data_IF_066028559452
#
_entry.id   IF_066028559452
#
_cell.length_a   1.000
_cell.length_b   1.000
_cell.length_c   1.000
_cell.angle_alpha   90.00
_cell.angle_beta   90.00
_cell.angle_gamma   90.00
#
_symmetry.space_group_name_H-M   'P 1'
#
loop_
_entity.id
_entity.type
_entity.pdbx_description
1 polymer ?
#
# COMPACT_ATOMS: atom_id res chain seq x y z
N UNK A 1 -7.32 -3.29 -15.62
CA UNK A 1 -6.30 -3.03 -14.60
C UNK A 1 -6.96 -1.66 -14.17
N UNK A 2 -7.81 -1.27 -12.85
CA UNK A 2 -7.57 -0.26 -12.06
C UNK A 2 -6.50 0.40 -11.61
N UNK A 3 -6.40 1.72 -11.73
CA UNK A 3 -5.37 2.13 -11.39
C UNK A 3 -5.83 3.54 -10.17
N UNK A 4 -5.17 3.95 -8.97
CA UNK A 4 -4.93 4.82 -8.36
C UNK A 4 -4.80 6.25 -8.92
N UNK A 5 -6.39 7.04 -8.83
CA UNK A 5 -6.28 8.71 -9.24
C UNK A 5 -4.93 9.35 -9.42
N UNK A 6 -4.53 9.98 -10.42
CA UNK A 6 -3.60 11.31 -10.74
C UNK A 6 -2.81 11.53 -9.83
N UNK A 7 -3.85 12.38 -8.91
CA UNK A 7 -3.35 13.36 -7.97
C UNK A 7 -2.67 12.48 -7.21
N UNK A 8 -2.97 11.52 -6.65
CA UNK A 8 -2.59 10.28 -5.80
C UNK A 8 -1.02 9.49 -5.84
N UNK A 9 -0.86 9.52 -7.04
CA UNK A 9 0.72 8.90 -7.87
C UNK A 9 1.66 10.62 -7.94
N UNK A 10 0.88 11.50 -8.04
CA UNK A 10 1.83 12.72 -7.62
C UNK A 10 2.33 13.30 -5.94
N UNK A 11 1.53 12.57 -5.55
CA UNK A 11 1.70 13.09 -3.92
C UNK A 11 2.61 12.02 -3.64
N UNK A 12 2.50 10.53 -4.22
CA UNK A 12 3.58 9.77 -3.96
C UNK A 12 4.88 10.30 -4.07
N UNK A 13 4.88 10.61 -5.25
CA UNK A 13 5.82 11.14 -6.36
C UNK A 13 6.89 12.07 -5.44
N UNK A 14 5.56 13.20 -4.52
CA UNK A 14 6.61 14.11 -3.83
C UNK A 14 6.40 13.86 -2.38
N UNK A 15 6.59 12.52 -1.73
CA UNK A 15 6.65 11.97 -0.53
C UNK A 15 5.34 12.57 0.22
N UNK A 16 4.41 12.87 -0.02
CA UNK A 16 3.44 13.88 0.10
C UNK A 16 2.37 13.45 0.58
N UNK A 17 2.21 11.92 1.01
CA UNK A 17 1.52 10.61 1.33
C UNK A 17 1.53 10.17 2.20
N UNK A 18 0.81 9.68 2.74
CA UNK A 18 0.71 8.97 4.29
C UNK A 18 1.16 7.68 4.11
N UNK A 19 1.37 6.93 4.98
CA UNK A 19 2.68 5.88 4.68
C UNK A 19 2.24 4.79 4.37
N UNK A 20 0.79 4.16 4.88
CA UNK A 20 0.17 3.15 4.32
C UNK A 20 -0.43 3.09 2.84
N UNK A 21 -0.75 4.79 2.54
CA UNK A 21 -1.05 4.73 0.86
C UNK A 21 0.01 4.59 0.39
N UNK A 22 1.16 5.30 0.96
CA UNK A 22 2.24 4.79 0.14
C UNK A 22 3.07 3.56 -0.32
N UNK A 23 2.43 2.28 0.52
CA UNK A 23 2.90 1.81 0.47
C UNK A 23 2.19 0.49 -0.45
N UNK A 24 0.81 0.80 -0.27
CA UNK A 24 -0.68 0.55 -1.91
C UNK A 24 0.02 0.92 -2.76
N UNK A 25 0.47 2.25 -3.05
CA UNK A 25 1.04 2.67 -4.25
C UNK A 25 2.06 1.78 -4.96
N UNK A 26 2.97 1.80 -3.79
CA UNK A 26 4.15 1.32 -3.79
C UNK A 26 4.23 0.12 -4.87
N UNK A 27 3.44 -0.89 -4.05
CA UNK A 27 2.95 -2.52 -4.58
C UNK A 27 1.77 -1.91 -5.76
N UNK A 28 1.07 -1.02 -6.08
CA UNK A 28 0.57 -1.10 -7.49
C UNK A 28 1.61 -0.64 -8.30
N UNK A 29 2.57 0.34 -8.46
CA UNK A 29 3.39 0.55 -9.48
C UNK A 29 4.45 -0.32 -9.61
N UNK A 30 4.98 -1.07 -8.85
CA UNK A 30 6.04 -2.53 -9.17
C UNK A 30 5.14 -3.59 -10.35
N UNK A 31 3.46 -3.33 -9.90
CA UNK A 31 3.04 -4.32 -11.01
C UNK A 31 2.16 -3.16 -12.18
N UNK A 32 2.20 -2.29 -12.24
CA UNK A 32 1.60 -1.61 -13.17
C UNK A 32 2.86 -0.96 -13.85
N UNK A 33 3.47 -0.98 -15.11
CA UNK A 33 4.17 -0.05 -16.54
C UNK A 33 3.39 1.19 -16.31
N UNK A 34 2.40 1.67 -16.32
CA UNK A 34 1.88 3.12 -16.87
C UNK A 34 1.92 3.85 -15.61
N UNK A 35 1.51 3.18 -14.55
CA UNK A 35 1.68 4.14 -13.38
C UNK A 35 3.11 4.65 -12.97
N UNK A 36 3.75 3.12 -13.14
CA UNK A 36 5.34 3.27 -12.78
C UNK A 36 5.63 4.60 -13.71
N UNK A 37 5.43 4.75 -15.07
CA UNK A 37 6.14 5.84 -15.55
C UNK A 37 5.68 7.12 -15.27
N UNK A 38 4.28 6.97 -14.91
CA UNK A 38 3.93 8.37 -14.51
C UNK A 38 4.56 9.03 -13.63
N UNK A 39 4.72 8.33 -12.31
CA UNK A 39 5.49 8.39 -10.85
C UNK A 39 7.14 8.88 -11.37
N UNK A 40 7.87 8.42 -12.25
CA UNK A 40 8.88 8.02 -12.43
C UNK A 40 9.11 9.48 -13.72
N UNK A 41 8.50 9.84 -14.40
CA UNK A 41 7.84 11.24 -15.38
C UNK A 41 8.42 12.05 -14.33
N UNK A 42 7.39 12.58 -13.17
CA UNK A 42 7.01 13.73 -11.95
C UNK A 42 8.70 13.14 -11.39
N UNK A 43 9.42 12.54 -11.09
CA UNK A 43 10.73 12.46 -10.10
C UNK A 43 11.72 13.11 -10.94
N UNK A 44 12.22 12.65 -12.14
CA UNK A 44 12.59 12.95 -13.28
C UNK A 44 12.51 14.71 -13.31
N UNK A 45 11.49 15.15 -13.35
CA UNK A 45 10.78 16.74 -13.94
C UNK A 45 10.95 17.38 -12.42
N UNK A 46 11.12 17.04 -11.55
CA UNK A 46 11.13 17.61 -9.92
C UNK A 46 12.81 17.50 -9.75
N UNK A 47 13.54 16.76 -10.11
CA UNK A 47 15.45 17.14 -9.82
C UNK A 47 15.55 17.50 -10.94
N UNK A 48 15.37 17.76 -12.16
CA UNK A 48 15.61 18.92 -13.27
C UNK A 48 15.68 20.34 -12.93
N UNK A 49 14.39 20.47 -12.23
CA UNK A 49 13.81 21.77 -11.75
C UNK A 49 14.69 21.99 -10.34
N UNK A 50 14.86 21.03 -9.34
CA UNK A 50 15.80 21.16 -7.95
C UNK A 50 17.29 22.09 -8.90
N UNK A 51 17.81 20.76 -9.93
CA UNK A 51 19.24 21.11 -10.86
C UNK A 51 19.63 22.17 -11.22
N UNK A 52 18.42 23.17 -11.71
CA UNK A 52 18.07 24.39 -12.53
C UNK A 52 18.21 25.30 -10.99
N UNK A 53 17.94 25.14 -9.96
CA UNK A 53 17.79 26.04 -8.91
C UNK A 53 19.03 26.15 -7.95
N UNK A 54 19.65 24.91 -8.21
CA UNK A 54 20.68 25.01 -6.99
C UNK A 54 21.97 25.60 -8.16
N UNK A 55 21.89 25.38 -9.39
CA UNK A 55 22.99 26.44 -10.17
C UNK A 55 22.52 27.67 -10.09
N UNK A 56 21.28 28.30 -9.80
CA UNK A 56 21.11 29.76 -10.14
C UNK A 56 21.26 30.14 -8.30
N UNK A 57 21.38 29.39 -7.34
CA UNK A 57 21.84 30.05 -6.11
C UNK A 57 23.33 29.80 -5.47
N UNK A 58 24.30 28.66 -6.52
CA UNK A 58 25.44 28.49 -6.32
C UNK A 58 26.41 29.48 -6.24
N UNK A 59 26.02 30.67 -7.34
CA UNK A 59 26.92 32.07 -7.34
C UNK A 59 26.49 32.92 -6.36
N UNK A 60 25.74 32.84 -5.52
CA UNK A 60 25.37 33.12 -4.21
C UNK A 60 26.16 32.68 -2.86
N UNK A 61 25.73 31.36 -3.10
CA UNK A 61 27.17 30.74 -1.67
C UNK A 61 28.78 30.92 -1.76
N UNK A 62 28.75 30.86 -3.24
CA UNK A 62 30.48 30.56 -3.57
C UNK A 62 31.07 31.70 -3.08
N UNK A 63 30.30 33.01 -2.66
CA UNK A 63 31.07 34.29 -2.21
C UNK A 63 31.10 34.14 -0.25
N UNK A 64 30.44 33.34 -0.08
CA UNK A 64 30.56 33.38 1.59
C UNK A 64 30.72 32.51 2.42
N UNK A 65 31.37 31.03 1.59
CA UNK A 65 31.09 29.74 2.62
C UNK A 65 32.64 29.18 1.58
N UNK A 66 33.81 29.37 1.97
CA UNK A 66 35.00 28.41 2.07
C UNK A 66 34.48 27.30 2.63
N UNK A 67 34.06 26.51 2.70
CA UNK A 67 33.77 24.94 3.46
C UNK A 67 34.71 24.75 3.18
N UNK A 68 36.38 24.00 3.68
CA UNK A 68 37.25 23.29 3.79
C UNK A 68 36.86 22.48 3.46
N UNK A 69 37.61 22.25 1.63
CA UNK A 69 37.63 20.71 0.77
C UNK A 69 37.90 19.46 1.55
N UNK A 70 38.88 20.09 2.95
CA UNK A 70 39.03 18.80 3.69
C UNK A 70 38.17 18.23 4.73
N UNK A 71 37.35 19.34 4.79
CA UNK A 71 36.08 18.95 5.75
C UNK A 71 35.15 18.10 5.33
N UNK A 72 34.83 18.48 4.12
CA UNK A 72 34.04 17.40 3.28
C UNK A 72 34.73 16.38 2.65
N UNK A 73 35.97 16.19 2.14
CA UNK A 73 36.22 14.81 1.88
C UNK A 73 36.83 14.07 3.48
N UNK A 74 36.60 14.27 4.10
CA UNK A 74 36.75 13.65 6.12
C UNK A 74 35.16 13.09 5.98
N UNK A 75 34.02 13.73 5.83
CA UNK A 75 32.17 13.26 6.02
C UNK A 75 32.36 12.50 4.74
N UNK A 76 32.54 12.68 3.78
CA UNK A 76 32.52 11.19 2.47
C UNK A 76 33.51 10.11 2.91
N UNK A 77 34.46 10.21 3.55
CA UNK A 77 35.02 9.18 3.93
C UNK A 77 34.50 8.66 5.16
N UNK A 78 33.82 9.28 6.25
CA UNK A 78 33.42 8.61 7.26
C UNK A 78 31.90 7.69 6.86
N UNK A 79 31.17 8.79 5.93
CA UNK A 79 29.50 8.21 5.14
C UNK A 79 29.87 6.88 4.12
N UNK A 80 31.24 6.85 3.72
CA UNK A 80 31.65 5.72 2.64
C UNK A 80 32.38 4.72 3.52
N UNK A 81 32.81 4.68 4.53
CA UNK A 81 32.89 3.83 5.66
C UNK A 81 31.98 3.17 6.19
N UNK A 82 30.95 4.27 7.03
CA UNK A 82 29.95 3.21 7.38
C UNK A 82 28.80 2.76 6.72
N UNK A 83 28.56 2.70 5.35
CA UNK A 83 28.29 2.06 3.95
C UNK A 83 28.83 0.70 3.70
N UNK A 84 30.22 0.60 3.63
CA UNK A 84 30.84 -1.01 3.57
C UNK A 84 30.82 -1.43 5.32
N UNK A 85 30.59 -0.96 6.67
CA UNK A 85 30.06 -1.28 7.58
C UNK A 85 28.53 -1.65 7.63
N UNK A 86 27.74 -1.14 7.18
CA UNK A 86 25.95 -1.42 6.93
C UNK A 86 26.52 -2.48 5.72
N UNK A 87 27.18 -3.59 5.77
CA UNK A 87 26.65 -4.59 4.66
C UNK A 87 25.25 -5.37 5.42
N UNK A 88 24.20 -4.36 4.87
CA UNK A 88 22.84 -4.86 4.85
C UNK A 88 23.09 -5.91 3.80
N UNK A 89 23.08 -7.30 4.63
CA UNK A 89 22.68 -8.50 3.71
C UNK A 89 21.85 -8.13 2.90
N UNK A 90 21.48 -8.01 2.07
CA UNK A 90 20.43 -7.98 0.43
C UNK A 90 20.08 -9.37 0.48
N UNK A 91 19.78 -10.14 1.46
CA UNK A 91 19.14 -11.33 1.55
C UNK A 91 17.38 -10.36 1.27
N UNK A 92 16.94 -10.45 -0.32
CA UNK A 92 15.30 -10.44 -0.47
C UNK A 92 14.90 -11.63 -0.37
N UNK A 93 14.99 -11.91 0.79
CA UNK A 93 14.31 -13.22 1.66
C UNK A 93 12.69 -12.95 0.99
N UNK A 94 12.42 -13.82 -0.25
CA UNK A 94 11.38 -14.06 -0.12
C UNK A 94 9.92 -14.09 0.84
N UNK A 95 8.73 -12.50 1.13
CA UNK A 95 8.25 -12.80 2.17
C UNK A 95 6.98 -13.54 1.57
N UNK A 96 6.51 -14.44 2.56
CA UNK A 96 5.15 -15.41 2.29
C UNK A 96 3.94 -15.09 3.65
N UNK A 97 2.87 -15.41 3.20
CA UNK A 97 2.04 -15.76 4.55
C UNK A 97 1.12 -16.50 4.44
N UNK A 98 0.75 -16.98 5.43
CA UNK A 98 0.06 -18.30 5.45
C UNK A 98 -1.26 -18.12 6.42
N UNK A 99 -2.62 -18.41 5.27
CA UNK A 99 -3.42 -18.42 5.64
C UNK A 99 -4.41 -19.88 4.92
N UNK A 100 -5.53 -20.26 5.70
CA UNK A 100 -6.57 -21.55 5.43
C UNK A 100 -5.63 -22.05 4.64
N UNK A 101 -4.56 -23.17 5.00
CA UNK A 101 -3.78 -23.83 4.74
C UNK A 101 -3.23 -23.61 3.22
N UNK A 102 -2.73 -22.44 2.99
CA UNK A 102 -2.26 -21.47 1.53
C UNK A 102 -1.41 -21.08 1.88
N UNK A 103 -0.40 -20.84 1.22
CA UNK A 103 0.66 -19.85 1.04
C UNK A 103 0.53 -19.00 -0.21
N UNK A 104 1.08 -17.51 0.37
CA UNK A 104 0.74 -16.42 -0.54
C UNK A 104 2.54 -16.01 -1.02
N UNK A 105 3.06 -15.57 -1.41
CA UNK A 105 4.32 -14.69 -1.91
C UNK A 105 3.42 -13.19 -1.83
N UNK A 106 4.28 -12.73 -1.16
CA UNK A 106 4.03 -10.68 -0.98
C UNK A 106 4.94 -10.12 -2.00
N UNK A 107 4.15 -8.97 -2.42
CA UNK A 107 5.25 -8.22 -3.29
C UNK A 107 6.16 -7.33 -2.72
N UNK A 108 6.95 -7.41 -3.55
CA UNK A 108 8.77 -7.12 -2.60
C UNK A 108 8.39 -5.55 -1.73
N UNK A 109 7.81 -4.64 -2.12
CA UNK A 109 7.69 -3.68 -1.06
C UNK A 109 6.86 -3.81 -0.23
N UNK A 110 6.20 -4.79 0.25
CA UNK A 110 5.31 -5.35 1.71
C UNK A 110 6.64 -6.86 2.62
N UNK A 111 7.70 -6.82 1.73
CA UNK A 111 8.85 -7.47 2.31
C UNK A 111 9.40 -7.16 3.83
N UNK A 112 9.33 -5.76 3.20
CA UNK A 112 9.96 -4.90 4.77
C UNK A 112 9.20 -5.26 6.00
N UNK A 113 7.93 -4.63 5.89
CA UNK A 113 6.60 -4.83 6.70
C UNK A 113 5.72 -6.67 7.14
N UNK A 114 6.41 -7.39 6.53
CA UNK A 114 5.62 -7.99 6.50
C UNK A 114 5.86 -8.88 8.30
N UNK A 115 6.84 -8.79 8.78
CA UNK A 115 6.77 -9.12 10.13
C UNK A 115 5.71 -8.29 11.22
N UNK A 116 5.23 -7.30 10.57
CA UNK A 116 3.88 -6.82 11.17
C UNK A 116 2.70 -7.42 10.94
N UNK A 117 2.64 -8.09 10.25
CA UNK A 117 1.45 -9.03 9.98
C UNK A 117 0.83 -9.55 11.12
N UNK A 118 -0.21 -9.18 12.09
CA UNK A 118 -0.98 -10.24 13.08
C UNK A 118 -1.64 -11.58 12.56
N UNK A 119 -2.12 -12.07 13.57
CA UNK A 119 -2.07 -13.31 13.17
C UNK A 119 -3.64 -13.15 12.61
N UNK A 120 -4.65 -14.30 11.95
CA UNK A 120 -5.51 -14.07 11.47
C UNK A 120 -7.01 -14.37 11.64
N UNK A 121 -7.86 -13.63 11.94
CA UNK A 121 -9.32 -13.84 12.19
C UNK A 121 -10.13 -14.18 11.19
N UNK A 122 -10.63 -15.09 11.47
CA UNK A 122 -11.45 -15.79 10.62
C UNK A 122 -12.86 -15.54 10.64
N UNK A 123 -14.06 -14.96 9.63
CA UNK A 123 -15.52 -14.84 9.66
C UNK A 123 -15.86 -16.01 8.94
N UNK A 124 -16.85 -16.61 9.29
CA UNK A 124 -17.45 -17.68 9.22
C UNK A 124 -16.90 -18.83 8.25
N UNK A 125 -15.71 -18.95 8.29
CA UNK A 125 -14.49 -19.86 7.66
C UNK A 125 -14.12 -19.96 6.63
N UNK A 126 -14.80 -18.64 5.93
CA UNK A 126 -14.44 -18.47 4.70
C UNK A 126 -13.54 -17.28 4.19
N UNK A 127 -13.75 -15.84 5.04
CA UNK A 127 -13.36 -14.81 4.98
C UNK A 127 -12.11 -14.46 5.94
N UNK A 128 -10.98 -14.33 5.83
CA UNK A 128 -9.97 -14.31 6.88
C UNK A 128 -9.37 -12.59 6.92
N UNK A 129 -9.17 -12.29 7.76
CA UNK A 129 -8.44 -11.22 7.67
C UNK A 129 -7.22 -11.00 8.67
N UNK A 130 -5.91 -9.94 8.55
CA UNK A 130 -5.12 -10.13 9.76
C UNK A 130 -4.57 -8.53 9.17
N UNK A 131 -4.51 -8.35 10.64
CA UNK A 131 -4.12 -6.52 10.75
C UNK A 131 -2.62 -6.36 10.45
N UNK A 132 -2.29 -5.33 10.33
CA UNK A 132 -0.76 -5.02 9.54
C UNK A 132 -0.55 -3.94 10.38
N UNK A 133 0.44 -3.67 12.07
CA UNK A 133 0.17 -3.19 12.55
C UNK A 133 1.28 -2.25 12.01
N UNK A 134 1.04 -1.15 11.65
CA UNK A 134 1.72 0.01 10.96
C UNK A 134 1.34 1.26 12.17
N UNK A 135 0.96 1.31 13.26
CA UNK A 135 0.76 2.30 13.89
C UNK A 135 0.30 3.54 14.09
N UNK A 136 -0.30 3.46 12.87
CA UNK A 136 -1.18 5.03 12.21
C UNK A 136 -2.69 4.72 12.77
N UNK A 137 -3.77 5.93 12.19
CA UNK A 137 -4.40 6.14 12.35
C UNK A 137 -5.48 5.33 11.23
N UNK A 138 -5.52 4.92 10.41
CA UNK A 138 -5.78 3.99 9.71
C UNK A 138 -5.58 2.76 9.76
N UNK A 139 -6.51 1.75 9.20
CA UNK A 139 -6.23 0.31 9.72
C UNK A 139 -6.00 -0.21 8.20
N UNK A 140 -5.24 -1.18 8.48
CA UNK A 140 -4.43 -1.60 7.02
C UNK A 140 -4.54 -3.50 7.47
N UNK A 141 -5.15 -3.83 6.60
CA UNK A 141 -5.59 -5.40 6.92
C UNK A 141 -5.00 -6.42 5.56
N UNK A 142 -4.40 -7.31 5.46
CA UNK A 142 -4.87 -8.20 4.61
C UNK A 142 -5.79 -9.20 4.78
N UNK A 143 -6.84 -9.21 3.69
CA UNK A 143 -8.00 -10.07 3.58
C UNK A 143 -7.99 -10.86 2.65
N UNK A 144 -8.04 -12.14 3.20
CA UNK A 144 -8.34 -13.60 2.19
C UNK A 144 -9.82 -13.86 2.17
N UNK A 145 -10.45 -13.96 0.69
CA UNK A 145 -11.83 -14.68 0.06
C UNK A 145 -10.86 -16.30 -0.19
N UNK A 146 -12.22 -17.29 0.40
CA UNK A 146 -11.88 -18.56 -0.15
C UNK A 146 -12.46 -18.01 -1.49
N UNK A 147 -12.54 -19.51 -2.21
CA UNK A 147 -13.43 -19.86 -3.40
C UNK A 147 -15.10 -19.50 -2.95
N UNK A 148 -16.26 -18.68 -4.25
CA UNK A 148 -17.25 -19.05 -3.99
C UNK A 148 -17.70 -18.38 -2.66
N UNK A 149 -17.23 -17.10 -2.11
CA UNK A 149 -17.95 -16.39 -0.85
C UNK A 149 -18.53 -15.11 -1.75
N UNK A 150 -19.47 -14.81 -1.26
CA UNK A 150 -19.88 -13.43 -0.79
C UNK A 150 -20.51 -12.61 -0.08
N UNK A 151 -19.30 -11.74 0.29
CA UNK A 151 -19.47 -10.70 1.51
C UNK A 151 -20.85 -9.77 1.16
N UNK A 152 -21.56 -9.78 2.54
CA UNK A 152 -23.10 -9.37 2.57
C UNK A 152 -22.49 -7.88 2.31
N UNK A 153 -23.86 -7.39 1.54
CA UNK A 153 -23.81 -5.64 1.03
C UNK A 153 -23.48 -4.86 1.81
N UNK A 154 -22.52 -4.34 1.77
CA UNK A 154 -21.52 -3.12 2.49
C UNK A 154 -21.46 -1.80 2.11
N UNK A 155 -21.27 -0.71 2.81
CA UNK A 155 -20.56 0.55 2.53
C UNK A 155 -19.43 1.19 3.51
N UNK A 156 -18.58 1.99 3.55
CA UNK A 156 -17.60 2.80 4.49
C UNK A 156 -18.10 3.99 4.48
N UNK A 157 -18.15 4.40 5.72
CA UNK A 157 -18.11 5.74 6.48
C UNK A 157 -16.97 6.80 5.98
N UNK A 158 -15.52 6.00 5.82
CA UNK A 158 -14.53 6.54 5.16
C UNK A 158 -14.01 6.42 4.09
N UNK A 159 -13.10 6.40 3.68
CA UNK A 159 -12.34 5.78 2.12
C UNK A 159 -11.68 4.45 2.29
N UNK A 160 -12.33 3.44 1.50
CA UNK A 160 -11.50 2.06 1.66
C UNK A 160 -10.78 2.07 0.53
N UNK A 161 -9.61 1.83 0.49
CA UNK A 161 -8.48 1.12 -0.55
C UNK A 161 -8.29 0.18 -0.72
N UNK A 162 -8.65 -0.65 -1.57
CA UNK A 162 -8.00 -2.09 -1.69
C UNK A 162 -7.27 -2.16 -3.01
N UNK A 163 -5.98 -2.89 -2.82
CA UNK A 163 -5.21 -3.89 -3.93
C UNK A 163 -5.47 -5.66 -3.85
N UNK A 164 -5.36 -5.73 -5.20
CA UNK A 164 -5.33 -7.14 -5.36
C UNK A 164 -4.08 -7.42 -5.08
N UNK A 165 -3.59 -8.42 -4.53
CA UNK A 165 -1.79 -8.73 -4.52
C UNK A 165 -2.59 -10.77 -5.01
N UNK A 166 -3.21 -11.51 -5.32
CA UNK A 166 -3.23 -12.94 -5.10
C UNK A 166 -4.83 -12.67 -5.84
N UNK A 167 -4.90 -13.89 -7.07
CA UNK A 167 -6.05 -14.15 -7.52
C UNK A 167 -7.51 -13.10 -8.31
N UNK A 168 -8.20 -12.93 -7.85
CA UNK A 168 -9.13 -12.14 -8.27
C UNK A 168 -10.98 -12.06 -7.53
N UNK A 169 -11.37 -11.20 -7.27
CA UNK A 169 -12.89 -11.07 -6.99
C UNK A 169 -13.83 -9.83 -7.81
N UNK A 170 -14.76 -10.18 -7.63
CA UNK A 170 -15.69 -8.90 -8.70
C UNK A 170 -16.64 -8.23 -7.14
N UNK A 171 -17.41 -7.52 -8.20
CA UNK A 171 -18.69 -6.94 -7.23
C UNK A 171 -19.58 -6.60 -8.24
N UNK A 172 -20.59 -5.59 -8.18
CA UNK A 172 -21.79 -5.08 -8.54
C UNK A 172 -21.27 -4.55 -9.92
N UNK A 173 -20.21 -3.82 -9.57
CA UNK A 173 -19.45 -2.75 -10.92
C UNK A 173 -18.26 -3.46 -11.79
N UNK A 174 -17.42 -4.45 -11.24
CA UNK A 174 -16.25 -5.48 -12.47
C UNK A 174 -15.71 -6.00 -11.60
N UNK A 175 -14.69 -6.63 -12.70
CA UNK A 175 -14.22 -7.55 -11.77
C UNK A 175 -12.91 -7.10 -11.29
N UNK A 176 -12.08 -7.73 -10.37
CA UNK A 176 -10.74 -6.98 -10.36
C UNK A 176 -9.69 -8.44 -10.16
N UNK A 177 -8.79 -7.77 -10.41
CA UNK A 177 -7.57 -8.79 -10.62
C UNK A 177 -6.04 -8.77 -9.98
N UNK A 178 -4.93 -9.03 -10.16
CA UNK A 178 -3.73 -8.73 -9.58
C UNK A 178 -2.99 -7.70 -9.80
N UNK A 179 -3.26 -6.98 -9.10
CA UNK A 179 -2.36 -5.42 -9.21
C UNK A 179 -3.53 -4.07 -9.33
N UNK A 180 -5.03 -4.36 -9.57
CA UNK A 180 -6.04 -3.61 -9.26
C UNK A 180 -6.11 -2.96 -8.42
N UNK A 181 -6.20 -1.37 -8.15
CA UNK A 181 -5.95 -0.61 -6.93
C UNK A 181 -7.66 0.09 -7.04
N UNK A 182 -8.68 -0.15 -5.99
CA UNK A 182 -9.37 0.18 -5.52
C UNK A 182 -9.87 1.34 -5.00
N UNK A 183 -10.48 2.81 -4.87
CA UNK A 183 -11.03 2.83 -3.90
C UNK A 183 -12.42 3.64 -3.91
N UNK A 184 -13.10 3.11 -2.58
CA UNK A 184 -14.30 3.01 -2.26
C UNK A 184 -14.72 4.13 -1.23
N UNK A 185 -15.83 5.30 -1.17
CA UNK A 185 -16.07 5.72 -0.33
C UNK A 185 -17.72 5.25 0.20
N UNK A 186 -18.06 6.26 1.03
CA UNK A 186 -19.65 5.98 2.27
C UNK A 186 -20.38 5.88 0.67
N UNK A 187 -20.57 6.55 -0.47
CA UNK A 187 -21.58 6.28 -1.39
C UNK A 187 -21.96 5.55 -2.54
N UNK A 188 -20.74 4.38 -2.14
CA UNK A 188 -20.54 3.03 -2.70
C UNK A 188 -21.28 2.28 -1.94
N UNK A 189 -22.14 1.15 -2.65
CA UNK A 189 -22.75 -0.28 -2.16
C UNK A 189 -22.43 -1.47 -2.36
N UNK A 190 -21.09 -1.77 -2.11
CA UNK A 190 -21.01 -3.05 -3.26
C UNK A 190 -21.26 -4.77 -1.84
N UNK A 191 -21.19 -5.96 -2.87
CA UNK A 191 -20.33 -6.94 -2.25
C UNK A 191 -19.66 -7.67 -2.93
N UNK A 192 -18.37 -7.27 -2.55
CA UNK A 192 -17.60 -8.13 -3.09
C UNK A 192 -17.92 -10.31 -3.07
N UNK A 193 -17.31 -10.46 -4.15
CA UNK A 193 -17.35 -11.81 -4.13
C UNK A 193 -16.72 -12.73 -4.92
N UNK A 194 -16.24 -13.90 -4.70
CA UNK A 194 -15.25 -15.08 -5.29
C UNK A 194 -15.94 -15.76 -6.19
N UNK A 195 -15.59 -16.28 -7.39
CA UNK A 195 -16.61 -17.13 -7.64
C UNK A 195 -15.82 -18.58 -7.81
N UNK A 196 -16.00 -20.14 -7.67
CA UNK A 196 -15.82 -20.88 -7.58
C UNK A 196 -14.61 -21.70 -8.23
N UNK A 197 -13.27 -21.83 -7.87
CA UNK A 197 -12.05 -22.43 -8.04
C UNK A 197 -11.29 -20.77 -8.17
N UNK A 198 -11.48 -19.77 -7.58
CA UNK A 198 -11.22 -18.39 -7.41
C UNK A 198 -11.13 -18.32 -5.90
N UNK A 199 -9.86 -17.80 -5.95
CA UNK A 199 -9.68 -17.13 -4.32
C UNK A 199 -9.04 -15.85 -4.66
N UNK A 200 -9.47 -14.83 -3.60
CA UNK A 200 -8.88 -13.68 -3.55
C UNK A 200 -8.01 -13.17 -2.34
N UNK A 201 -6.38 -12.84 -2.14
CA UNK A 201 -5.96 -11.86 -1.30
C UNK A 201 -5.44 -10.60 -1.46
N UNK A 202 -6.27 -9.79 -0.51
CA UNK A 202 -6.12 -8.12 -0.84
C UNK A 202 -5.27 -7.68 0.34
N UNK A 203 -4.72 -6.56 -0.22
CA UNK A 203 -4.10 -5.08 0.38
C UNK A 203 -5.31 -4.34 0.96
N UNK A 204 -6.20 -4.16 2.14
CA UNK A 204 -7.23 -3.28 2.40
C UNK A 204 -6.86 -2.09 3.16
N UNK A 205 -6.81 -0.35 3.09
CA UNK A 205 -6.52 0.49 4.09
C UNK A 205 -8.41 0.85 3.92
N UNK A 206 -8.48 1.25 5.27
CA UNK A 206 -9.39 1.63 5.99
C UNK A 206 -9.32 2.87 6.55
N UNK A 207 -10.13 4.14 6.19
CA UNK A 207 -10.00 5.31 7.14
C UNK A 207 -10.89 4.54 8.38
N UNK A 208 -12.34 4.28 8.43
CA UNK A 208 -13.09 4.17 9.14
C UNK A 208 -13.89 3.19 8.84
N UNK A 209 -14.48 2.49 9.67
CA UNK A 209 -15.55 1.15 9.80
C UNK A 209 -16.48 0.47 8.46
N UNK A 210 -16.24 0.02 7.82
CA UNK A 210 -17.31 -0.61 7.21
C UNK A 210 -18.85 -1.07 7.95
N UNK A 211 -19.76 -0.82 7.43
CA UNK A 211 -21.52 -0.85 7.31
C UNK A 211 -21.82 -2.03 6.61
N UNK A 212 -22.58 -2.71 7.83
CA UNK A 212 -23.40 -3.59 6.46
C UNK A 212 -24.61 -2.53 6.30
N UNK A 213 -25.14 -3.01 5.01
CA UNK A 213 -26.19 -1.89 4.32
C UNK A 213 -27.82 -2.89 5.12
N UNK A 214 -27.54 -4.69 4.57
CA UNK A 214 -28.51 -5.33 4.66
C UNK A 214 -28.58 -6.85 5.14
N UNK A 215 -29.54 -7.48 5.40
CA UNK A 215 -30.07 -8.88 6.24
C UNK A 215 -29.49 -8.89 7.74
N UNK A 216 -29.12 -9.62 8.01
CA UNK A 216 -28.75 -10.37 9.53
C UNK A 216 -27.40 -9.79 9.91
N UNK A 217 -26.29 -9.41 9.09
CA UNK A 217 -24.97 -8.51 9.31
C UNK A 217 -25.09 -7.33 9.81
N UNK A 218 -26.49 -6.43 9.30
CA UNK A 218 -26.81 -5.41 10.15
C UNK A 218 -26.53 -5.00 12.04
N UNK A 219 -26.25 -6.45 12.41
CA UNK A 219 -26.55 -6.69 13.54
C UNK A 219 -25.33 -5.98 14.20
N UNK A 220 -24.14 -6.99 13.40
CA UNK A 220 -22.74 -6.55 14.05
C UNK A 220 -22.58 -5.01 13.82
N UNK A 221 -23.07 -4.61 13.04
CA UNK A 221 -22.79 -2.33 13.19
C UNK A 221 -23.79 -2.51 14.57
N UNK A 222 -24.35 -2.52 15.50
CA UNK A 222 -24.46 -2.66 16.89
C UNK A 222 -23.94 -2.93 17.90
N UNK A 223 -22.73 -3.98 17.81
CA UNK A 223 -21.79 -4.00 18.17
C UNK A 223 -20.19 -3.36 18.52
N UNK A 224 -20.51 -2.21 18.63
CA UNK A 224 -19.36 -1.15 18.88
C UNK A 224 -18.33 -0.78 17.94
N UNK A 225 -18.01 0.32 18.06
CA UNK A 225 -16.97 0.17 17.10
C UNK A 225 -16.76 0.39 15.89
N UNK A 226 -17.94 -0.38 14.77
CA UNK A 226 -17.74 -0.53 13.61
C UNK A 226 -17.07 -2.36 13.38
N UNK A 227 -16.86 -3.04 12.34
CA UNK A 227 -16.07 -3.83 11.99
C UNK A 227 -15.34 -3.14 10.86
N UNK A 228 -13.66 -3.62 11.58
CA UNK A 228 -12.55 -3.61 10.39
C UNK A 228 -12.41 -4.84 10.32
N UNK A 229 -12.80 -5.43 8.89
CA UNK A 229 -12.45 -6.60 8.44
C UNK A 229 -10.77 -7.01 8.50
#
# INVERSE_FOLDING_TARGET
>A
MHHPQHDLLINYANGEIEAVDGIAIAVHINACSHCHAIVTEHEIHQAELLEQATVEDSTLFAQNNMMDESALDHILELEMKTLDELKVEKTASEAFVYVNDKQFALPKPLHSIAHLIGSWTSYGGKVFSAEVALGEDQRVNLLYMNEGVKVPQHTHKGLESTLVLHGRFSDDFAQYEVGDFIQTDGSIKHSPYTKEGEDCLCLTILTQPMMFTQGVARVFNLFGRGMYP
#
